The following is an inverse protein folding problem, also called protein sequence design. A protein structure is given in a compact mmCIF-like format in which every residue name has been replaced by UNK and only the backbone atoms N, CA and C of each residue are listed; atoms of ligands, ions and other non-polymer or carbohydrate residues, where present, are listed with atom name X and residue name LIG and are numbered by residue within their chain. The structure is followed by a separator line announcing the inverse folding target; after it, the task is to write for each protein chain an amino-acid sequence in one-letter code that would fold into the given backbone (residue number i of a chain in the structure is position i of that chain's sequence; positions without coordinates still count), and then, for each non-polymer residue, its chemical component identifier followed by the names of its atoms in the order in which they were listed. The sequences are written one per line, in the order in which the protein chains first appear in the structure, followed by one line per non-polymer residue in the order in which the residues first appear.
data_IF_683192891378
#
_entry.id   IF_683192891378
#
_cell.length_a   1.000
_cell.length_b   1.000
_cell.length_c   1.000
_cell.angle_alpha   90.00
_cell.angle_beta   90.00
_cell.angle_gamma   90.00
#
_symmetry.space_group_name_H-M   'P 1'
#
loop_
_entity.id
_entity.type
_entity.pdbx_description
1 polymer ?
#
# COMPACT_ATOMS: atom_id res chain seq x y z
N UNK A 1 -15.76 -10.59 14.50
CA UNK A 1 -14.52 -10.61 13.90
C UNK A 1 -14.02 -12.01 13.98
N UNK A 2 -12.90 -12.91 14.70
CA UNK A 2 -12.41 -14.35 15.02
C UNK A 2 -13.42 -15.21 14.22
N UNK A 3 -14.61 -15.22 14.59
CA UNK A 3 -15.78 -16.29 13.67
C UNK A 3 -15.57 -15.70 12.29
N UNK A 4 -15.77 -14.74 11.74
CA UNK A 4 -16.07 -14.44 10.69
C UNK A 4 -14.31 -14.88 9.57
N UNK A 5 -13.27 -14.32 10.38
CA UNK A 5 -11.84 -14.78 9.77
C UNK A 5 -12.00 -16.03 9.75
N UNK A 6 -12.72 -17.08 10.78
CA UNK A 6 -12.08 -18.64 10.50
C UNK A 6 -13.15 -18.87 9.48
N UNK A 7 -14.44 -18.58 9.17
CA UNK A 7 -15.46 -19.28 8.28
C UNK A 7 -14.72 -18.73 7.11
N UNK A 8 -14.45 -17.58 6.78
CA UNK A 8 -13.46 -17.20 5.69
C UNK A 8 -11.84 -17.48 5.00
N UNK A 9 -11.70 -18.26 6.28
CA UNK A 9 -10.15 -18.69 5.92
C UNK A 9 -9.30 -17.51 6.45
N UNK A 10 -9.32 -16.65 6.86
CA UNK A 10 -8.68 -15.27 7.02
C UNK A 10 -7.45 -15.51 8.10
N UNK A 11 -6.45 -15.54 7.49
CA UNK A 11 -5.69 -15.61 9.34
C UNK A 11 -5.14 -14.17 9.57
N UNK A 12 -6.01 -14.01 10.72
CA UNK A 12 -5.26 -12.51 11.64
C UNK A 12 -4.43 -12.60 11.92
N UNK A 13 -3.42 -11.25 11.78
CA UNK A 13 -2.26 -11.09 12.07
C UNK A 13 -2.39 -9.55 13.23
N UNK A 14 -2.20 -9.95 14.50
CA UNK A 14 -2.38 -8.49 15.47
C UNK A 14 -0.81 -7.92 15.80
N UNK A 15 -1.03 -6.70 15.95
CA UNK A 15 -0.07 -5.83 16.50
C UNK A 15 -0.21 -6.00 17.92
N UNK A 16 1.23 -5.32 18.91
CA UNK A 16 1.08 -5.16 19.96
C UNK A 16 0.41 -3.84 20.11
N UNK A 17 -0.39 -3.67 21.53
CA UNK A 17 -1.07 -2.48 21.85
C UNK A 17 0.41 -1.43 21.76
N UNK A 18 -0.12 -0.28 21.65
CA UNK A 18 0.65 1.18 21.20
C UNK A 18 1.37 0.62 20.86
N UNK A 19 1.88 0.47 19.79
CA UNK A 19 3.07 -0.21 18.56
C UNK A 19 2.50 0.23 16.88
N UNK A 20 1.85 1.80 16.88
CA UNK A 20 1.70 1.34 15.48
C UNK A 20 2.63 1.70 14.72
N UNK A 21 3.84 1.65 14.66
CA UNK A 21 4.97 1.21 13.90
C UNK A 21 5.35 0.36 13.13
N UNK A 22 3.96 -0.91 13.71
CA UNK A 22 4.49 -2.38 13.70
C UNK A 22 3.23 -2.25 12.19
N UNK A 23 2.56 -1.51 12.46
CA UNK A 23 1.41 -1.21 11.36
C UNK A 23 1.66 -0.58 9.93
N UNK A 24 1.92 -1.63 8.44
CA UNK A 24 1.89 -0.69 7.60
C UNK A 24 0.89 0.23 6.97
N UNK A 25 -0.44 0.00 8.00
CA UNK A 25 -1.59 1.07 7.44
C UNK A 25 -1.42 2.40 7.53
N UNK A 26 -0.57 2.36 8.65
CA UNK A 26 -0.50 4.37 8.77
C UNK A 26 0.37 4.85 8.39
N UNK A 27 1.30 4.49 7.30
CA UNK A 27 1.75 4.95 6.36
C UNK A 27 1.06 6.14 5.11
N UNK A 28 -0.06 4.52 4.87
CA UNK A 28 -0.97 5.16 3.85
C UNK A 28 -1.64 6.02 4.45
N UNK A 29 -2.23 5.97 5.93
CA UNK A 29 -3.33 6.74 6.59
C UNK A 29 -2.47 8.66 6.26
N UNK A 30 -1.22 8.62 6.91
CA UNK A 30 -0.91 9.59 6.50
C UNK A 30 -0.59 10.15 5.16
N UNK A 31 -0.73 9.25 3.73
CA UNK A 31 -0.91 10.14 2.82
C UNK A 31 -1.87 10.51 2.74
N UNK A 32 -3.26 9.64 3.10
CA UNK A 32 -4.39 9.95 2.82
C UNK A 32 -5.34 10.91 3.39
N UNK A 33 -4.59 11.37 4.79
CA UNK A 33 -5.09 12.36 5.44
C UNK A 33 -5.07 13.93 4.58
N UNK A 34 -3.76 14.29 4.21
CA UNK A 34 -3.39 15.79 3.57
C UNK A 34 -4.52 15.83 2.39
N UNK A 35 -4.72 14.52 1.69
CA UNK A 35 -5.27 14.52 0.21
C UNK A 35 -6.92 14.68 0.61
N UNK A 36 -7.33 13.82 1.94
CA UNK A 36 -8.82 14.17 2.41
C UNK A 36 -9.37 15.67 2.93
N UNK A 37 -7.89 16.39 3.30
CA UNK A 37 -8.44 17.46 4.19
C UNK A 37 -8.01 18.47 2.83
N UNK A 38 -7.30 18.02 1.88
CA UNK A 38 -7.41 19.28 0.74
C UNK A 38 -8.79 18.90 -0.39
N UNK A 39 -9.68 18.14 -0.36
CA UNK A 39 -10.34 17.67 -1.07
C UNK A 39 -11.94 18.16 -0.38
N UNK A 40 -12.05 18.42 0.80
CA UNK A 40 -13.11 18.56 1.48
C UNK A 40 -12.80 20.04 1.86
N UNK A 41 -11.81 20.71 1.90
CA UNK A 41 -12.01 22.24 2.08
C UNK A 41 -12.32 22.40 3.98
N UNK A 42 -13.13 23.65 3.94
CA UNK A 42 -13.92 24.25 4.72
C UNK A 42 -15.92 23.03 4.95
N UNK A 43 -15.79 22.40 3.85
CA UNK A 43 -16.97 21.20 3.89
C UNK A 43 -16.61 20.17 4.39
N UNK A 44 -16.53 19.67 5.63
CA UNK A 44 -15.84 18.14 5.81
C UNK A 44 -17.27 17.29 6.06
N UNK A 45 -18.40 17.40 5.58
CA UNK A 45 -19.02 17.03 5.36
C UNK A 45 -19.38 15.87 4.01
N UNK A 46 -18.75 16.46 2.73
CA UNK A 46 -18.35 15.95 1.49
C UNK A 46 -17.49 15.14 1.52
N UNK A 47 -16.85 14.24 2.84
CA UNK A 47 -15.97 13.58 3.04
C UNK A 47 -16.10 12.15 2.06
N UNK A 48 -17.05 11.91 2.02
CA UNK A 48 -17.46 10.65 1.56
C UNK A 48 -17.66 11.13 -0.43
N UNK A 49 -18.39 11.61 -0.74
CA UNK A 49 -18.23 11.78 -1.80
C UNK A 49 -16.76 12.38 -2.99
N UNK A 50 -15.63 12.51 -1.94
CA UNK A 50 -14.40 12.47 -2.39
C UNK A 50 -13.92 11.78 -2.37
N UNK A 51 -14.38 10.54 -1.26
CA UNK A 51 -13.03 9.44 -1.24
C UNK A 51 -12.80 8.58 -2.52
N UNK A 52 -14.04 8.22 -3.50
CA UNK A 52 -13.55 7.62 -4.58
C UNK A 52 -12.25 8.76 -5.34
N UNK A 53 -12.55 9.95 -5.44
CA UNK A 53 -11.76 10.42 -6.30
C UNK A 53 -9.91 10.53 -5.88
N UNK A 54 -9.86 10.43 -4.32
CA UNK A 54 -8.80 10.30 -3.53
C UNK A 54 -8.69 8.77 -3.99
N UNK A 55 -9.02 8.16 -3.46
CA UNK A 55 -8.56 6.48 -3.86
C UNK A 55 -8.09 6.28 -5.28
N UNK A 56 -8.62 6.80 -6.51
CA UNK A 56 -8.46 6.65 -7.61
C UNK A 56 -7.22 7.47 -8.20
N UNK A 57 -7.14 8.77 -7.48
CA UNK A 57 -5.60 9.53 -7.71
C UNK A 57 -4.42 8.24 -6.84
N UNK A 58 -4.89 8.05 -5.76
CA UNK A 58 -3.97 6.85 -4.71
C UNK A 58 -3.54 5.24 -5.62
N UNK A 59 -3.99 5.55 -6.26
CA UNK A 59 -4.00 4.40 -7.09
C UNK A 59 -3.37 4.24 -8.81
N UNK A 60 -3.86 5.50 -9.11
CA UNK A 60 -2.43 5.61 -10.30
C UNK A 60 -1.36 6.49 -10.13
N UNK A 61 -1.12 6.81 -8.80
CA UNK A 61 -0.11 7.41 -8.55
C UNK A 61 1.19 6.62 -8.21
N UNK A 62 2.49 7.12 -9.05
CA UNK A 62 3.35 5.82 -9.33
C UNK A 62 4.07 6.18 -7.96
N UNK A 63 4.66 5.08 -7.11
CA UNK A 63 4.99 4.73 -5.62
C UNK A 63 6.68 4.88 -6.31
N UNK A 64 7.78 5.81 -5.54
CA UNK A 64 9.12 5.73 -5.37
C UNK A 64 9.60 4.61 -5.29
N UNK A 65 9.16 3.67 -4.28
CA UNK A 65 9.91 2.68 -4.12
C UNK A 65 9.56 1.38 -4.89
N UNK A 66 8.49 1.53 -5.31
CA UNK A 66 8.02 0.44 -6.60
C UNK A 66 8.13 0.69 -7.62
N UNK A 67 8.00 1.82 -8.53
CA UNK A 67 8.35 2.51 -9.60
C UNK A 67 6.77 2.21 -10.57
N UNK A 68 5.79 1.90 -9.78
CA UNK A 68 4.64 1.42 -10.45
C UNK A 68 3.86 2.03 -9.71
N UNK A 69 2.25 1.75 -10.33
CA UNK A 69 1.17 2.48 -9.72
C UNK A 69 0.23 1.12 -8.92
N UNK A 70 -0.18 1.39 -7.98
CA UNK A 70 -0.89 0.26 -6.81
C UNK A 70 -1.82 -0.41 -8.13
N UNK A 71 -2.95 -0.01 -8.86
CA UNK A 71 -3.22 -0.54 -9.67
C UNK A 71 -2.68 -1.12 -10.99
N UNK A 72 -1.40 -0.84 -11.19
CA UNK A 72 -0.62 -2.03 -12.43
C UNK A 72 -0.45 -3.29 -11.38
N UNK A 73 0.26 -3.02 -9.94
CA UNK A 73 0.64 -4.12 -9.25
C UNK A 73 -0.17 -4.91 -9.29
N UNK A 74 -1.70 -4.62 -8.81
CA UNK A 74 -2.70 -5.52 -8.14
C UNK A 74 -3.98 -5.64 -9.41
N UNK A 75 -3.77 -5.23 -10.53
CA UNK A 75 -4.71 -5.56 -11.59
C UNK A 75 -4.02 -6.22 -13.08
N UNK A 76 -2.51 -6.10 -12.62
CA UNK A 76 -1.50 -6.19 -13.92
C UNK A 76 -2.23 -5.61 -15.35
N UNK A 77 -2.72 -3.70 -15.04
CA UNK A 77 -2.80 -3.25 -15.80
C UNK A 77 -3.02 -1.93 -15.05
N UNK A 78 -2.96 -0.50 -15.78
CA UNK A 78 -3.70 0.54 -15.47
C UNK A 78 -4.75 0.93 -15.21
N UNK A 79 -5.66 1.67 -14.27
CA UNK A 79 -6.93 2.02 -14.03
C UNK A 79 -6.98 2.64 -15.62
N UNK A 80 -8.18 2.92 -15.86
CA UNK A 80 -8.93 3.97 -16.99
C UNK A 80 -8.83 5.22 -16.64
N UNK A 81 -8.72 5.95 -16.97
CA UNK A 81 -8.72 8.10 -16.44
C UNK A 81 -9.93 8.16 -17.43
N UNK A 82 -10.65 9.62 -17.42
CA UNK A 82 -11.57 9.90 -18.14
C UNK A 82 -11.36 10.06 -19.26
N UNK A 83 -9.67 10.89 -19.61
CA UNK A 83 -9.03 10.77 -21.30
C UNK A 83 -9.04 9.89 -21.89
N UNK A 84 -8.92 8.44 -21.27
CA UNK A 84 -8.96 7.23 -21.92
C UNK A 84 -10.07 6.74 -22.03
N UNK A 85 -11.01 7.17 -21.46
CA UNK A 85 -12.64 6.73 -21.14
C UNK A 85 -13.22 7.33 -22.77
N UNK A 86 -12.76 8.38 -22.97
CA UNK A 86 -13.46 9.74 -24.14
C UNK A 86 -12.93 9.02 -25.13
N UNK A 87 -11.75 8.70 -25.19
CA UNK A 87 -10.83 8.42 -26.75
C UNK A 87 -11.39 6.52 -26.92
N UNK A 88 -11.15 6.10 -25.79
CA UNK A 88 -10.94 4.42 -25.73
C UNK A 88 -12.30 3.92 -26.45
N UNK A 89 -13.53 4.84 -27.00
CA UNK A 89 -14.71 4.04 -26.78
C UNK A 89 -14.61 2.79 -28.21
N UNK A 90 -13.13 3.28 -28.88
CA UNK A 90 -13.91 2.65 -30.49
C UNK A 90 -12.63 1.86 -30.61
N UNK A 91 -11.41 1.40 -29.59
CA UNK A 91 -10.52 0.14 -29.30
C UNK A 91 -11.07 -0.56 -28.52
N UNK A 92 -12.41 -0.38 -27.36
CA UNK A 92 -12.62 -1.85 -26.81
C UNK A 92 -13.06 -2.33 -28.23
N UNK A 93 -14.33 -1.41 -28.65
CA UNK A 93 -15.42 -2.54 -29.78
C UNK A 93 -14.39 -3.15 -30.57
N UNK A 94 -13.27 -2.42 -31.36
CA UNK A 94 -12.38 -3.14 -32.67
C UNK A 94 -10.95 -3.98 -32.54
N UNK A 95 -10.97 -4.56 -30.70
CA UNK A 95 -9.83 -5.18 -30.66
C UNK A 95 -10.65 -6.72 -30.53
N UNK A 96 -11.38 -7.57 -31.45
CA UNK A 96 -11.54 -9.02 -31.87
C UNK A 96 -10.74 -9.68 -31.44
N UNK A 97 -9.11 -9.55 -30.92
CA UNK A 97 -7.81 -9.98 -30.95
C UNK A 97 -7.31 -9.72 -29.46
N UNK A 98 -8.01 -10.76 -28.50
CA UNK A 98 -7.35 -11.53 -26.68
C UNK A 98 -7.87 -12.57 -27.49
N UNK A 99 -6.14 -12.96 -27.41
CA UNK A 99 -5.43 -14.46 -26.85
C UNK A 99 -4.16 -14.59 -27.16
N UNK A 100 -3.55 -13.92 -28.02
CA UNK A 100 -2.27 -14.48 -28.71
C UNK A 100 -0.76 -13.89 -27.80
N UNK A 101 -1.32 -12.19 -27.16
CA UNK A 101 0.11 -11.65 -26.94
C UNK A 101 -0.36 -11.50 -25.16
N UNK A 102 -1.89 -12.26 -24.70
CA UNK A 102 -1.82 -12.25 -23.21
C UNK A 102 -0.41 -13.43 -22.79
N UNK A 103 -0.31 -14.31 -23.02
CA UNK A 103 1.01 -15.52 -21.93
C UNK A 103 2.53 -13.93 -22.57
N UNK A 104 2.63 -13.86 -23.96
CA UNK A 104 4.11 -12.97 -23.22
C UNK A 104 3.46 -11.64 -22.34
N UNK A 105 2.78 -11.23 -21.99
CA UNK A 105 2.66 -9.70 -21.09
C UNK A 105 2.48 -10.46 -19.76
N UNK A 106 2.22 -11.86 -19.51
CA UNK A 106 2.06 -12.28 -18.20
C UNK A 106 3.59 -12.15 -17.81
N UNK A 107 4.28 -13.38 -18.82
CA UNK A 107 5.36 -13.49 -18.69
C UNK A 107 6.75 -12.11 -17.83
N UNK A 108 6.35 -10.90 -18.82
CA UNK A 108 6.69 -9.69 -18.49
C UNK A 108 6.33 -9.31 -16.79
N UNK A 109 5.26 -9.27 -16.89
CA UNK A 109 4.85 -8.96 -15.87
C UNK A 109 5.42 -9.76 -14.20
N UNK A 110 5.23 -11.13 -14.54
CA UNK A 110 5.71 -11.96 -13.75
C UNK A 110 7.23 -11.62 -13.60
N UNK A 111 8.31 -11.15 -14.36
CA UNK A 111 9.49 -10.83 -14.32
C UNK A 111 9.63 -9.11 -13.37
N UNK A 112 8.93 -8.35 -13.90
CA UNK A 112 8.67 -7.15 -13.48
C UNK A 112 8.14 -7.00 -12.26
N UNK A 113 7.48 -7.67 -11.46
CA UNK A 113 7.22 -8.23 -9.74
C UNK A 113 8.25 -8.66 -9.05
N UNK A 114 8.96 -9.44 -10.06
CA UNK A 114 10.27 -10.27 -9.32
C UNK A 114 10.96 -9.07 -8.93
N UNK A 115 11.36 -8.31 -9.70
CA UNK A 115 12.13 -7.04 -9.85
C UNK A 115 11.34 -6.13 -8.97
N UNK A 116 10.64 -5.90 -8.82
CA UNK A 116 9.93 -5.04 -7.95
C UNK A 116 10.18 -5.69 -6.33
N UNK A 117 9.77 -6.64 -5.95
CA UNK A 117 10.04 -7.05 -4.66
C UNK A 117 11.37 -6.77 -4.26
N UNK A 118 12.68 -7.04 -5.20
CA UNK A 118 13.73 -6.62 -4.50
C UNK A 118 14.69 -5.71 -4.29
N UNK A 119 13.48 -4.43 -5.23
CA UNK A 119 13.88 -3.25 -5.22
C UNK A 119 12.63 -2.71 -3.68
N UNK A 120 11.96 -3.45 -3.49
CA UNK A 120 10.86 -2.89 -1.67
C UNK A 120 11.66 -3.79 -0.73
N UNK A 121 12.23 -4.99 -0.73
CA UNK A 121 13.23 -5.27 0.24
C UNK A 121 14.71 -4.54 0.48
N UNK A 122 15.37 -4.32 -0.98
CA UNK A 122 16.60 -2.94 -0.79
C UNK A 122 16.09 -2.16 0.05
N UNK A 123 15.39 -0.94 -0.77
CA UNK A 123 14.82 -0.06 0.44
C UNK A 123 13.54 -0.07 1.35
N UNK A 124 13.53 -1.26 1.90
CA UNK A 124 13.26 -1.58 3.73
C UNK A 124 14.54 -1.80 3.93
N UNK A 125 15.30 -2.57 3.35
CA UNK A 125 16.71 -2.37 4.42
C UNK A 125 17.93 -1.14 4.63
N UNK A 126 17.70 -0.69 3.58
CA UNK A 126 18.07 1.19 3.79
C UNK A 126 17.57 1.82 4.60
N UNK A 127 15.74 1.79 5.06
CA UNK A 127 15.36 2.22 6.17
C UNK A 127 15.17 1.54 7.45
N UNK A 128 15.30 0.55 7.72
CA UNK A 128 15.82 -0.42 8.49
C UNK A 128 17.54 0.55 9.10
N UNK A 129 18.63 0.29 8.11
CA UNK A 129 19.59 0.88 8.56
C UNK A 129 19.81 2.14 9.03
N UNK A 130 18.60 3.42 8.39
CA UNK A 130 18.50 4.45 8.62
C UNK A 130 17.94 4.71 10.35
N UNK A 131 17.26 3.80 10.46
CA UNK A 131 17.05 4.14 11.60
C UNK A 131 17.33 3.33 12.85
N UNK A 132 18.13 2.14 13.08
CA UNK A 132 19.06 1.62 13.54
C UNK A 132 19.91 2.33 14.09
N UNK A 133 20.67 3.11 12.90
CA UNK A 133 21.87 4.32 12.95
C UNK A 133 21.80 5.08 14.91
N UNK A 134 20.28 5.54 15.25
CA UNK A 134 20.07 6.02 16.59
C UNK A 134 19.52 5.22 17.57
N UNK A 135 19.71 3.60 17.22
CA UNK A 135 18.94 2.51 18.61
C UNK A 135 19.98 2.67 19.32
N UNK A 136 20.01 2.46 20.34
CA UNK A 136 21.06 1.84 21.55
C UNK A 136 21.34 0.22 21.40
N UNK A 137 21.49 -0.57 21.17
CA UNK A 137 21.76 -1.87 21.31
C UNK A 137 20.85 -2.39 22.70
N UNK A 138 20.19 -3.19 22.86
CA UNK A 138 19.76 -3.46 23.88
C UNK A 138 20.14 -4.27 24.70
N UNK A 139 20.11 -3.42 25.96
CA UNK A 139 21.20 -4.42 26.95
C UNK A 139 20.89 -6.04 27.38
N UNK A 140 21.46 -6.68 27.60
CA UNK A 140 20.85 -8.27 27.18
C UNK A 140 20.72 -8.66 29.18
N UNK A 141 18.42 -8.49 29.17
CA UNK A 141 18.13 -8.92 29.57
C UNK A 141 17.90 -10.49 30.13
N UNK A 142 17.84 -10.64 31.55
CA UNK A 142 17.82 -12.53 31.80
C UNK A 142 16.64 -12.26 32.78
N UNK A 143 15.87 -13.95 32.37
CA UNK A 143 14.51 -13.75 33.03
C UNK A 143 14.37 -13.39 34.59
N UNK A 144 13.92 -12.62 34.99
CA UNK A 144 13.67 -11.68 36.71
C UNK A 144 14.13 -10.53 36.42
N UNK A 145 14.95 -9.95 35.48
CA UNK A 145 15.41 -8.41 35.26
C UNK A 145 14.52 -7.30 35.39
N UNK A 146 13.97 -6.16 36.73
CA UNK A 146 13.08 -5.66 36.25
C UNK A 146 13.75 -4.41 35.22
N UNK A 147 12.59 -4.47 34.23
CA UNK A 147 12.38 -3.25 33.63
C UNK A 147 11.57 -2.12 33.43
N UNK A 148 11.83 -0.89 32.89
CA UNK A 148 11.25 0.36 33.34
C UNK A 148 10.35 0.18 32.08
N UNK A 149 9.32 -0.15 32.13
CA UNK A 149 7.74 0.16 31.81
C UNK A 149 7.04 0.98 31.33
N UNK A 150 7.06 2.00 29.95
CA UNK A 150 6.12 3.06 30.07
C UNK A 150 4.96 2.94 29.89
N UNK A 151 4.23 3.59 30.44
CA UNK A 151 2.69 4.08 31.12
C UNK A 151 2.06 4.63 30.38
N UNK A 152 2.59 5.40 29.24
CA UNK A 152 2.29 6.54 28.93
C UNK A 152 3.21 6.58 27.53
N UNK A 153 2.27 6.71 26.44
CA UNK A 153 2.86 6.67 24.82
C UNK A 153 2.51 8.26 24.84
N UNK A 154 3.35 9.31 24.31
CA UNK A 154 3.16 10.31 23.57
C UNK A 154 2.44 10.27 22.26
#
# INVERSE_FOLDING_TARGET
MQQLCYVLNINQSLIPVYHPQANPVERKNRDLKPRLAMMVGNNHALWNEQSPAIRFAMNTAKCETTGCTAAYLNFARELRTLDDVTTDLRSVIHNDNFVPEFIPYLKRFERNMSQIKENIEKSQDRRKAYADKSRKPTPNFKPDDLVWVKLHPL
#
